data_IF_364589324563
#
_entry.id   IF_364589324563
#
_cell.length_a   1.000
_cell.length_b   1.000
_cell.length_c   1.000
_cell.angle_alpha   90.00
_cell.angle_beta   90.00
_cell.angle_gamma   90.00
#
_symmetry.space_group_name_H-M   'P 1'
#
loop_
_entity.id
_entity.type
_entity.pdbx_description
1 polymer ?
#
# COMPACT_ATOMS: atom_id res chain seq x y z
N UNK A 1 14.94 -0.28 -64.77
CA UNK A 1 14.36 0.79 -64.03
C UNK A 1 14.59 -0.05 -62.43
N UNK A 2 15.09 1.02 -61.73
CA UNK A 2 15.65 -0.31 -60.19
C UNK A 2 15.39 0.76 -59.37
N UNK A 3 14.50 -0.08 -58.42
CA UNK A 3 13.84 0.07 -57.47
C UNK A 3 14.49 0.89 -56.49
N UNK A 4 14.36 2.15 -55.46
CA UNK A 4 14.85 2.62 -54.70
C UNK A 4 14.81 2.30 -53.37
N UNK A 5 16.18 1.96 -52.98
CA UNK A 5 16.81 1.40 -51.83
C UNK A 5 16.43 2.26 -50.44
N UNK A 6 15.98 1.38 -49.64
CA UNK A 6 15.08 1.60 -48.37
C UNK A 6 15.63 3.01 -47.54
N UNK A 7 15.43 3.61 -47.37
CA UNK A 7 15.60 4.87 -46.52
C UNK A 7 15.98 4.81 -45.18
N UNK A 8 17.27 4.55 -45.11
CA UNK A 8 18.06 4.38 -43.48
C UNK A 8 17.40 4.87 -42.46
N UNK A 9 16.58 5.93 -42.75
CA UNK A 9 15.51 6.69 -41.50
C UNK A 9 14.51 5.60 -41.22
N UNK A 10 13.37 4.82 -41.72
CA UNK A 10 12.92 3.66 -41.40
C UNK A 10 13.41 2.53 -40.43
N UNK A 11 14.92 2.47 -41.06
CA UNK A 11 15.88 1.32 -40.42
C UNK A 11 16.01 1.65 -38.62
N UNK A 12 16.40 3.02 -38.22
CA UNK A 12 16.68 3.89 -37.29
C UNK A 12 15.03 3.80 -36.24
N UNK A 13 14.16 3.53 -36.97
CA UNK A 13 12.74 4.18 -35.84
C UNK A 13 12.60 3.06 -35.71
N UNK A 14 12.86 1.55 -36.07
CA UNK A 14 12.45 -0.02 -35.61
C UNK A 14 13.35 0.00 -34.51
N UNK A 15 14.49 0.73 -34.24
CA UNK A 15 15.69 0.05 -33.05
C UNK A 15 14.79 0.31 -32.45
N UNK A 16 14.06 1.74 -32.15
CA UNK A 16 13.88 2.07 -30.90
C UNK A 16 12.21 1.92 -30.47
N UNK A 17 11.84 1.09 -30.73
CA UNK A 17 10.73 0.55 -30.43
C UNK A 17 11.17 -0.55 -28.99
N UNK A 18 10.33 -0.06 -28.30
CA UNK A 18 10.97 -0.92 -26.52
C UNK A 18 10.60 -2.41 -27.09
N UNK A 19 11.04 -3.73 -26.47
CA UNK A 19 10.35 -4.92 -26.39
C UNK A 19 9.37 -4.92 -25.97
N UNK A 20 7.77 -5.43 -26.79
CA UNK A 20 7.02 -6.13 -25.69
C UNK A 20 6.74 -6.42 -24.91
N UNK A 21 6.45 -5.05 -23.70
CA UNK A 21 6.63 -5.12 -22.41
C UNK A 21 6.11 -6.60 -21.67
N UNK A 22 6.75 -7.04 -21.25
CA UNK A 22 6.17 -8.24 -19.69
C UNK A 22 5.32 -7.93 -19.24
N UNK A 23 4.54 -7.89 -19.71
CA UNK A 23 2.81 -7.68 -19.14
C UNK A 23 3.12 -8.45 -17.59
N UNK A 24 3.52 -7.25 -16.84
CA UNK A 24 3.81 -6.93 -15.16
C UNK A 24 2.10 -8.16 -15.28
N UNK A 25 2.26 -9.47 -14.38
CA UNK A 25 1.14 -10.08 -14.07
C UNK A 25 0.62 -9.51 -12.91
N UNK A 26 -0.72 -8.35 -13.15
CA UNK A 26 -1.44 -8.23 -11.60
C UNK A 26 -1.75 -9.02 -11.14
N UNK A 27 -1.20 -8.77 -10.06
CA UNK A 27 -1.47 -10.00 -8.32
C UNK A 27 -3.38 -10.31 -8.51
N UNK A 28 -3.68 -11.39 -8.22
CA UNK A 28 -5.02 -11.88 -7.81
C UNK A 28 -5.12 -11.09 -6.58
N UNK A 29 -6.69 -10.96 -6.63
CA UNK A 29 -7.35 -10.05 -5.46
C UNK A 29 -6.79 -10.64 -4.23
N UNK A 30 -6.51 -12.31 -3.91
CA UNK A 30 -6.75 -12.89 -2.79
C UNK A 30 -5.35 -12.71 -2.69
N UNK A 31 -4.04 -12.78 -3.58
CA UNK A 31 -3.22 -12.15 -3.16
C UNK A 31 -2.45 -11.07 -2.36
N UNK A 32 -3.24 -9.75 -2.86
CA UNK A 32 -3.49 -8.52 -2.26
C UNK A 32 -3.95 -8.66 -1.12
N UNK A 33 -5.36 -9.13 -1.02
CA UNK A 33 -5.39 -8.77 0.63
C UNK A 33 -4.35 -9.76 1.33
N UNK A 34 -3.66 -10.66 1.49
CA UNK A 34 -3.13 -11.42 2.15
C UNK A 34 -1.92 -10.65 2.24
N UNK A 35 -1.44 -9.82 1.18
CA UNK A 35 -0.29 -8.65 1.15
C UNK A 35 -0.80 -7.65 2.40
N UNK A 36 -1.88 -7.34 2.05
CA UNK A 36 -2.38 -5.96 2.94
C UNK A 36 -2.66 -6.77 4.42
N UNK A 37 -3.01 -8.08 4.75
CA UNK A 37 -2.84 -8.55 6.08
C UNK A 37 -1.64 -8.31 6.88
N UNK A 38 -0.57 -8.92 5.59
CA UNK A 38 0.76 -9.41 6.71
C UNK A 38 1.37 -7.55 6.62
N UNK A 39 1.29 -6.76 5.87
CA UNK A 39 1.56 -5.60 6.37
C UNK A 39 0.98 -4.82 7.07
N UNK A 40 -0.68 -5.17 7.43
CA UNK A 40 -1.15 -4.60 9.08
C UNK A 40 -0.54 -5.45 9.87
N UNK A 41 -0.52 -6.68 9.65
CA UNK A 41 0.46 -7.63 11.05
C UNK A 41 1.78 -6.67 11.49
N UNK A 42 2.80 -6.38 10.30
CA UNK A 42 3.73 -5.14 10.62
C UNK A 42 3.79 -4.31 11.35
N UNK A 43 2.43 -3.45 10.62
CA UNK A 43 2.25 -2.32 11.44
C UNK A 43 1.67 -2.21 13.02
N UNK A 44 1.52 -3.44 13.27
CA UNK A 44 0.93 -3.47 14.40
C UNK A 44 2.25 -4.01 15.42
N UNK A 45 3.66 -4.50 14.93
CA UNK A 45 4.60 -4.70 15.49
C UNK A 45 5.28 -3.89 15.58
N UNK A 46 5.28 -2.42 14.35
CA UNK A 46 5.94 -1.44 14.28
C UNK A 46 5.49 -0.57 15.46
N UNK A 47 3.99 -0.20 15.80
CA UNK A 47 3.30 0.55 16.59
C UNK A 47 3.72 0.30 18.07
N UNK A 48 4.09 -1.02 18.12
CA UNK A 48 3.56 -1.58 19.84
C UNK A 48 4.28 -1.02 20.61
N UNK A 49 5.08 0.04 20.95
CA UNK A 49 5.99 0.59 21.59
C UNK A 49 5.73 2.14 21.31
N UNK A 50 5.11 2.81 20.60
CA UNK A 50 4.34 4.08 20.86
C UNK A 50 3.29 4.42 21.55
N UNK A 51 3.05 5.48 21.90
CA UNK A 51 2.01 6.58 22.41
C UNK A 51 1.55 7.42 22.14
N UNK A 52 0.27 8.19 22.38
CA UNK A 52 0.03 9.06 21.89
C UNK A 52 0.70 10.25 21.38
N UNK A 53 1.83 10.37 21.29
CA UNK A 53 2.89 11.25 21.81
C UNK A 53 2.99 12.24 22.89
N UNK A 54 2.18 12.17 23.39
CA UNK A 54 2.29 13.26 24.51
C UNK A 54 3.59 13.02 25.84
N UNK A 55 3.74 13.96 26.83
CA UNK A 55 5.50 13.64 27.31
C UNK A 55 5.15 12.59 28.66
N UNK A 56 3.80 12.94 29.11
CA UNK A 56 3.23 11.67 30.29
C UNK A 56 2.42 10.78 30.02
N UNK A 57 2.99 9.36 29.43
CA UNK A 57 2.02 8.21 29.09
C UNK A 57 1.22 7.63 30.76
N UNK A 58 1.51 7.70 31.45
CA UNK A 58 0.50 7.78 32.61
C UNK A 58 -0.67 8.78 33.12
N UNK A 59 -0.85 9.64 32.31
CA UNK A 59 -1.74 10.77 32.13
C UNK A 59 -2.41 10.28 31.12
N UNK A 60 -1.90 10.31 30.37
CA UNK A 60 -2.63 9.80 28.89
C UNK A 60 -3.31 8.59 28.86
N UNK A 61 -2.87 7.80 29.77
CA UNK A 61 -3.70 6.54 30.00
C UNK A 61 -4.73 6.21 30.96
N UNK A 62 -4.35 7.23 31.95
CA UNK A 62 -5.44 8.03 32.72
C UNK A 62 -6.80 8.34 32.43
N UNK A 63 -6.35 9.45 31.67
CA UNK A 63 -7.29 10.33 30.98
C UNK A 63 -7.83 10.35 29.82
N UNK A 64 -7.12 9.26 28.55
CA UNK A 64 -7.98 8.93 27.30
C UNK A 64 -8.14 7.33 26.97
N UNK A 65 -7.40 6.45 27.00
CA UNK A 65 -7.76 5.02 26.67
C UNK A 65 -6.32 4.29 26.22
N UNK A 66 -5.71 3.14 26.66
CA UNK A 66 -5.24 2.58 26.28
C UNK A 66 -4.11 3.11 24.78
N UNK A 67 -3.21 3.13 23.98
CA UNK A 67 -2.60 3.34 22.93
C UNK A 67 -2.89 2.17 21.91
N UNK A 68 -2.73 1.14 22.42
CA UNK A 68 -2.37 0.19 22.31
C UNK A 68 -3.70 -0.36 21.57
N UNK A 69 -4.90 -0.05 21.48
CA UNK A 69 -6.15 -0.49 20.98
C UNK A 69 -7.16 0.99 21.13
N UNK A 70 -5.90 1.59 20.54
CA UNK A 70 -6.68 2.95 20.46
C UNK A 70 -7.21 3.64 18.88
N UNK A 71 -8.03 4.12 18.81
CA UNK A 71 -8.14 4.20 17.09
C UNK A 71 -6.88 5.19 16.53
N UNK A 72 -6.58 6.03 17.18
CA UNK A 72 -5.16 6.80 16.69
C UNK A 72 -4.00 5.57 16.44
N UNK A 73 -4.13 4.48 16.71
CA UNK A 73 -2.87 3.65 16.92
C UNK A 73 -3.75 2.68 15.28
N UNK A 74 -4.63 2.72 14.96
CA UNK A 74 -5.24 1.90 13.72
C UNK A 74 -5.47 2.96 13.01
N UNK A 75 -5.21 4.18 12.69
CA UNK A 75 -4.74 5.08 11.96
C UNK A 75 -3.64 5.11 11.43
N UNK A 76 -2.49 5.10 12.45
CA UNK A 76 -1.34 5.29 12.25
C UNK A 76 -0.89 3.79 11.35
N UNK A 77 -1.46 2.76 11.81
CA UNK A 77 -0.67 1.70 10.97
C UNK A 77 -1.85 1.70 9.44
N UNK A 78 -3.03 1.69 8.93
CA UNK A 78 -4.00 2.22 8.26
C UNK A 78 -2.94 2.88 7.07
N UNK A 79 -2.69 3.95 7.19
CA UNK A 79 -1.93 5.01 6.67
C UNK A 79 -0.99 4.22 5.96
N UNK A 80 -0.24 3.72 6.57
CA UNK A 80 0.94 2.95 6.24
C UNK A 80 1.12 1.66 5.67
N UNK A 81 -0.01 1.26 5.08
CA UNK A 81 -0.11 0.17 4.03
C UNK A 81 0.15 0.19 3.33
N UNK A 82 -0.04 1.16 1.83
CA UNK A 82 -0.10 1.60 0.98
C UNK A 82 0.72 2.21 0.15
N UNK A 83 2.01 2.11 -0.57
CA UNK A 83 2.61 2.95 -1.05
C UNK A 83 1.77 3.85 -2.08
N UNK A 84 2.07 5.66 -1.55
CA UNK A 84 2.05 6.31 -2.35
C UNK A 84 0.94 6.73 -3.95
N UNK A 85 1.37 5.52 -4.76
CA UNK A 85 1.03 5.18 -5.98
C UNK A 85 0.25 4.07 -5.81
N UNK A 86 0.25 3.02 -4.82
CA UNK A 86 -0.59 1.69 -4.67
C UNK A 86 -1.81 1.54 -5.06
N UNK A 87 -2.57 1.95 -5.96
CA UNK A 87 -4.03 2.88 -6.30
C UNK A 87 -4.93 1.10 -6.24
N UNK A 88 -4.11 -0.05 -6.35
CA UNK A 88 -5.14 -1.41 -6.21
C UNK A 88 -5.16 -1.40 -4.85
N UNK A 89 -4.08 -1.02 -3.97
CA UNK A 89 -3.85 -1.25 -2.22
C UNK A 89 -5.07 -0.51 -2.00
N UNK A 90 -4.74 0.63 -2.37
CA UNK A 90 -5.91 2.23 -1.52
C UNK A 90 -7.52 1.85 -1.87
N UNK A 91 -7.87 1.04 -3.16
CA UNK A 91 -9.03 0.99 -2.91
C UNK A 91 -9.52 -0.48 -2.53
N UNK A 92 -8.49 -1.47 -1.97
CA UNK A 92 -8.87 -2.54 -1.37
C UNK A 92 -9.15 -2.37 -0.16
N UNK A 93 -8.45 -1.60 0.23
CA UNK A 93 -8.29 -1.06 2.12
C UNK A 93 -9.73 0.23 2.19
N UNK A 94 -10.02 0.71 1.38
CA UNK A 94 -11.21 1.68 1.47
C UNK A 94 -12.32 0.63 1.52
N UNK A 95 -12.30 -0.61 0.28
CA UNK A 95 -13.47 -1.40 0.49
C UNK A 95 -13.59 -2.40 1.91
N UNK A 96 -12.78 -2.07 2.59
CA UNK A 96 -12.58 -3.07 3.68
C UNK A 96 -12.15 -2.03 5.00
N UNK A 97 -11.91 -0.46 5.16
CA UNK A 97 -11.94 0.40 6.18
C UNK A 97 -13.17 -0.09 7.32
N UNK A 98 -14.55 0.04 6.98
CA UNK A 98 -15.74 -0.24 8.16
C UNK A 98 -15.57 -1.68 8.35
N UNK A 99 -15.14 -2.52 7.59
CA UNK A 99 -14.92 -3.91 8.33
C UNK A 99 -13.91 -3.95 9.71
N UNK A 100 -12.59 -3.85 9.25
CA UNK A 100 -11.61 -3.62 10.08
C UNK A 100 -11.82 -2.78 11.09
N UNK A 101 -12.26 -1.49 10.95
CA UNK A 101 -12.68 -0.39 11.93
C UNK A 101 -13.24 -1.48 13.19
N UNK A 102 -14.72 -1.81 12.94
CA UNK A 102 -15.65 -2.30 13.02
C UNK A 102 -14.99 -3.79 14.15
N UNK A 103 -13.49 -4.37 13.44
CA UNK A 103 -12.78 -5.45 14.56
C UNK A 103 -12.19 -4.85 15.17
N UNK A 104 -11.58 -3.75 15.03
CA UNK A 104 -10.83 -3.21 15.69
C UNK A 104 -10.97 -2.84 17.05
N UNK A 105 -12.47 -2.00 17.15
CA UNK A 105 -13.07 -1.55 17.93
C UNK A 105 -13.76 -3.17 19.40
N UNK A 106 -13.28 -4.50 19.01
CA UNK A 106 -13.67 -5.51 19.45
C UNK A 106 -12.67 -6.01 20.66
N UNK A 107 -11.13 -5.40 19.36
CA UNK A 107 -10.25 -5.73 20.65
C UNK A 107 -10.05 -5.68 22.15
#
# INVERSE_FOLDING_TARGET
MRPPAPSALGLLLLLLLPPPGEATKKATPCKRCRELVDKFNQGMVDTAKKNFGGGNTAWEEKSLSKYEFSEVRLLEITESLCGSSDFECHSLLEEHEEHLEAWWLRL
#
